data_IF_072190016416
#
_entry.id   IF_072190016416
#
_cell.length_a   1.000
_cell.length_b   1.000
_cell.length_c   1.000
_cell.angle_alpha   90.00
_cell.angle_beta   90.00
_cell.angle_gamma   90.00
#
_symmetry.space_group_name_H-M   'P 1'
#
loop_
_entity.id
_entity.type
_entity.pdbx_description
1 polymer ?
2 non-polymer ?
#
# COMPACT_ATOMS: atom_id res chain seq x y z
N UNK A 2 -16.14 17.50 -14.98
CA UNK A 2 -17.39 18.26 -14.65
C UNK A 2 -18.40 17.36 -13.95
N UNK A 3 -18.82 16.28 -14.58
CA UNK A 3 -19.86 15.41 -13.98
C UNK A 3 -19.24 14.04 -13.71
N UNK A 4 -19.39 13.54 -12.49
CA UNK A 4 -19.02 12.15 -12.17
C UNK A 4 -20.11 11.31 -12.79
N UNK A 5 -19.76 10.22 -13.43
CA UNK A 5 -20.74 9.40 -14.18
C UNK A 5 -20.73 8.02 -13.56
N UNK A 6 -21.83 7.29 -13.64
CA UNK A 6 -21.89 5.88 -13.21
C UNK A 6 -21.87 5.08 -14.50
N UNK A 7 -20.96 4.13 -14.65
CA UNK A 7 -20.80 3.40 -15.94
C UNK A 7 -20.82 1.91 -15.69
N UNK A 8 -21.27 1.08 -16.64
CA UNK A 8 -21.38 -0.36 -16.42
C UNK A 8 -20.00 -1.03 -16.29
N UNK A 9 -19.78 -1.74 -15.18
CA UNK A 9 -18.47 -2.35 -14.88
C UNK A 9 -18.17 -3.33 -16.01
N UNK A 10 -19.19 -3.90 -16.61
CA UNK A 10 -18.97 -5.01 -17.58
C UNK A 10 -18.57 -4.49 -18.97
N UNK A 11 -18.77 -3.19 -19.23
CA UNK A 11 -18.52 -2.52 -20.53
C UNK A 11 -17.15 -1.83 -20.51
N UNK A 12 -16.33 -2.15 -19.53
CA UNK A 12 -15.03 -1.45 -19.30
C UNK A 12 -13.90 -2.41 -19.65
N UNK A 13 -12.93 -1.93 -20.41
CA UNK A 13 -11.76 -2.75 -20.81
C UNK A 13 -10.53 -2.06 -20.27
N UNK A 14 -9.59 -2.82 -19.67
CA UNK A 14 -8.38 -2.23 -19.11
C UNK A 14 -7.50 -1.68 -20.24
N UNK A 15 -6.62 -0.75 -19.92
CA UNK A 15 -5.83 -0.03 -20.95
C UNK A 15 -5.03 -1.03 -21.77
N UNK A 16 -4.99 -0.82 -23.07
CA UNK A 16 -4.26 -1.72 -24.00
C UNK A 16 -2.76 -1.70 -23.68
N UNK A 17 -2.18 -0.52 -23.52
CA UNK A 17 -0.75 -0.41 -23.15
C UNK A 17 -0.66 -0.64 -21.65
N UNK A 18 -0.83 -1.89 -21.21
CA UNK A 18 -0.95 -2.21 -19.77
C UNK A 18 0.19 -1.58 -18.97
N UNK A 19 -0.06 -0.63 -18.05
CA UNK A 19 1.01 -0.12 -17.20
C UNK A 19 1.35 -1.16 -16.13
N UNK A 20 0.32 -1.83 -15.61
CA UNK A 20 0.47 -2.85 -14.54
C UNK A 20 0.40 -4.24 -15.18
N UNK A 21 1.43 -5.05 -14.95
CA UNK A 21 1.51 -6.47 -15.39
C UNK A 21 1.18 -7.39 -14.20
N UNK A 22 1.70 -7.13 -13.00
CA UNK A 22 1.46 -7.96 -11.79
C UNK A 22 0.47 -7.25 -10.86
N UNK A 23 -0.55 -7.98 -10.37
CA UNK A 23 -1.70 -7.49 -9.55
C UNK A 23 -1.85 -8.40 -8.32
N UNK A 24 -1.54 -7.89 -7.13
CA UNK A 24 -1.57 -8.70 -5.88
C UNK A 24 -3.03 -8.86 -5.43
N UNK A 25 -3.56 -10.07 -5.38
CA UNK A 25 -4.99 -10.21 -5.00
C UNK A 25 -5.13 -9.88 -3.50
N UNK A 26 -4.15 -10.22 -2.67
CA UNK A 26 -4.15 -9.85 -1.24
C UNK A 26 -4.58 -8.38 -1.09
N UNK A 27 -3.92 -7.47 -1.82
CA UNK A 27 -4.16 -6.00 -1.77
C UNK A 27 -5.53 -5.67 -2.38
N UNK A 28 -5.80 -6.19 -3.58
CA UNK A 28 -7.05 -5.85 -4.33
C UNK A 28 -8.27 -6.23 -3.49
N UNK A 29 -8.13 -7.19 -2.60
CA UNK A 29 -9.28 -7.68 -1.81
C UNK A 29 -9.44 -6.69 -0.67
N UNK A 30 -8.33 -6.27 -0.07
CA UNK A 30 -8.37 -5.21 0.95
C UNK A 30 -9.15 -4.00 0.41
N UNK A 31 -8.95 -3.67 -0.87
CA UNK A 31 -9.60 -2.53 -1.57
C UNK A 31 -11.11 -2.79 -1.71
N UNK A 32 -11.50 -3.98 -2.18
CA UNK A 32 -12.91 -4.39 -2.34
C UNK A 32 -13.61 -4.32 -0.98
N UNK A 33 -12.91 -4.77 0.08
CA UNK A 33 -13.40 -4.71 1.49
C UNK A 33 -13.58 -3.25 1.91
N UNK A 34 -12.54 -2.44 1.72
CA UNK A 34 -12.54 -0.99 2.08
C UNK A 34 -13.61 -0.25 1.27
N UNK A 35 -13.89 -0.67 0.03
CA UNK A 35 -15.00 -0.10 -0.80
C UNK A 35 -16.36 -0.58 -0.25
N UNK A 36 -16.46 -1.81 0.27
CA UNK A 36 -17.75 -2.26 0.87
C UNK A 36 -18.09 -1.28 2.00
N UNK A 37 -17.11 -0.90 2.82
CA UNK A 37 -17.30 -0.06 4.03
C UNK A 37 -17.64 1.39 3.66
N UNK A 38 -16.82 2.10 2.92
CA UNK A 38 -16.98 3.57 2.73
C UNK A 38 -17.14 3.90 1.24
N UNK A 39 -17.24 2.88 0.40
CA UNK A 39 -17.53 3.04 -1.02
C UNK A 39 -16.28 3.41 -1.79
N UNK A 40 -16.43 3.63 -3.11
CA UNK A 40 -15.33 4.09 -4.01
C UNK A 40 -15.22 5.61 -3.81
N UNK A 41 -14.10 6.07 -3.25
CA UNK A 41 -13.88 7.49 -2.83
C UNK A 41 -13.46 8.33 -4.04
N UNK A 42 -12.50 7.81 -4.82
CA UNK A 42 -12.04 8.46 -6.08
C UNK A 42 -12.67 7.75 -7.27
N UNK A 43 -13.52 8.42 -8.07
CA UNK A 43 -14.04 7.78 -9.26
C UNK A 43 -12.90 7.33 -10.18
N UNK A 44 -13.19 6.35 -11.05
CA UNK A 44 -12.20 5.79 -12.01
C UNK A 44 -12.19 6.65 -13.28
N UNK A 45 -11.01 7.01 -13.77
CA UNK A 45 -10.88 7.82 -15.02
C UNK A 45 -10.88 6.87 -16.21
N UNK A 46 -11.78 7.13 -17.16
CA UNK A 46 -11.96 6.35 -18.42
C UNK A 46 -12.12 7.33 -19.59
N UNK A 47 -11.89 6.83 -20.79
CA UNK A 47 -12.22 7.51 -22.06
C UNK A 47 -13.24 6.62 -22.74
N UNK A 48 -13.97 7.11 -23.73
CA UNK A 48 -14.87 6.20 -24.49
C UNK A 48 -14.02 5.44 -25.51
N UNK A 49 -13.84 4.13 -25.34
CA UNK A 49 -13.04 3.29 -26.25
C UNK A 49 -13.77 3.37 -27.59
N UNK A 50 -15.11 3.44 -27.55
CA UNK A 50 -15.95 3.60 -28.77
C UNK A 50 -17.44 3.70 -28.45
N UNK A 51 -18.30 2.91 -29.10
CA UNK A 51 -19.76 2.90 -28.82
C UNK A 51 -20.06 2.08 -27.55
N UNK A 52 -20.40 2.75 -26.44
CA UNK A 52 -20.87 2.13 -25.19
C UNK A 52 -19.79 1.34 -24.49
N UNK A 53 -18.52 1.51 -24.87
CA UNK A 53 -17.38 0.78 -24.25
C UNK A 53 -16.41 1.82 -23.70
N UNK A 54 -15.76 1.56 -22.57
CA UNK A 54 -14.87 2.56 -21.92
C UNK A 54 -13.49 1.95 -21.67
N UNK A 55 -12.43 2.65 -22.07
CA UNK A 55 -11.03 2.23 -21.81
C UNK A 55 -10.56 2.92 -20.51
N UNK A 56 -10.18 2.13 -19.51
CA UNK A 56 -9.62 2.63 -18.21
C UNK A 56 -8.37 3.47 -18.47
N UNK A 57 -8.38 4.75 -18.09
CA UNK A 57 -7.17 5.62 -18.03
C UNK A 57 -6.45 5.29 -16.72
N UNK A 58 -7.18 5.36 -15.61
CA UNK A 58 -6.65 5.16 -14.25
C UNK A 58 -7.72 4.52 -13.37
N UNK A 59 -7.38 3.44 -12.66
CA UNK A 59 -8.23 2.86 -11.60
C UNK A 59 -8.57 1.40 -11.81
N UNK A 60 -7.60 0.60 -12.27
CA UNK A 60 -7.81 -0.85 -12.56
C UNK A 60 -8.16 -1.58 -11.27
N UNK A 61 -7.43 -1.31 -10.18
CA UNK A 61 -7.62 -1.98 -8.86
C UNK A 61 -9.05 -1.71 -8.36
N UNK A 62 -9.51 -0.46 -8.46
CA UNK A 62 -10.88 -0.05 -8.07
C UNK A 62 -11.89 -0.87 -8.87
N UNK A 63 -11.68 -0.97 -10.18
CA UNK A 63 -12.53 -1.73 -11.14
C UNK A 63 -12.56 -3.21 -10.75
N UNK A 64 -11.41 -3.79 -10.48
CA UNK A 64 -11.33 -5.24 -10.19
C UNK A 64 -11.91 -5.51 -8.80
N UNK A 65 -11.68 -4.62 -7.85
CA UNK A 65 -12.23 -4.75 -6.48
C UNK A 65 -13.76 -4.69 -6.49
N UNK A 66 -14.31 -3.74 -7.23
CA UNK A 66 -15.79 -3.62 -7.34
C UNK A 66 -16.34 -4.83 -8.10
N UNK A 67 -15.60 -5.35 -9.06
CA UNK A 67 -16.03 -6.56 -9.80
C UNK A 67 -16.20 -7.70 -8.81
N UNK A 68 -15.23 -7.86 -7.93
CA UNK A 68 -15.26 -8.92 -6.90
C UNK A 68 -16.43 -8.65 -5.96
N UNK A 69 -16.67 -7.38 -5.64
CA UNK A 69 -17.79 -6.96 -4.76
C UNK A 69 -19.12 -7.31 -5.44
N UNK A 70 -19.15 -7.31 -6.76
CA UNK A 70 -20.34 -7.74 -7.50
C UNK A 70 -21.14 -6.53 -7.94
N UNK A 71 -20.52 -5.36 -7.88
CA UNK A 71 -21.23 -4.11 -8.23
C UNK A 71 -21.51 -4.11 -9.73
N UNK A 72 -22.70 -3.67 -10.12
CA UNK A 72 -23.16 -3.69 -11.55
C UNK A 72 -22.68 -2.44 -12.30
N UNK A 73 -22.53 -1.29 -11.64
CA UNK A 73 -21.92 -0.08 -12.25
C UNK A 73 -20.85 0.50 -11.32
N UNK A 74 -19.97 1.35 -11.86
CA UNK A 74 -18.88 2.07 -11.13
C UNK A 74 -18.90 3.56 -11.48
N UNK A 75 -18.57 4.46 -10.51
CA UNK A 75 -18.37 5.89 -10.75
C UNK A 75 -17.10 6.17 -11.57
N UNK A 76 -17.27 6.89 -12.68
CA UNK A 76 -16.20 7.25 -13.62
C UNK A 76 -16.24 8.77 -13.87
N UNK A 77 -15.17 9.26 -14.47
CA UNK A 77 -15.02 10.60 -15.09
C UNK A 77 -14.60 10.35 -16.54
N UNK A 78 -15.43 10.73 -17.52
CA UNK A 78 -15.09 10.54 -18.96
C UNK A 78 -14.31 11.78 -19.44
N UNK A 79 -13.14 11.54 -20.03
CA UNK A 79 -12.28 12.54 -20.72
C UNK A 79 -12.09 12.05 -22.16
N UNK A 80 -12.45 12.89 -23.14
CA UNK A 80 -12.19 12.69 -24.59
C UNK A 80 -10.68 12.76 -24.78
N UNK A 81 -10.05 11.66 -25.22
CA UNK A 81 -8.60 11.61 -25.51
C UNK A 81 -8.37 10.72 -26.74
N UNK A 82 -7.34 11.06 -27.53
CA UNK A 82 -6.82 10.27 -28.66
C UNK A 82 -6.04 9.06 -28.10
N UNK A 83 -5.83 8.01 -28.89
CA UNK A 83 -5.24 6.71 -28.46
C UNK A 83 -3.86 6.93 -27.84
N UNK A 84 -3.12 7.94 -28.32
CA UNK A 84 -1.74 8.28 -27.89
C UNK A 84 -1.79 8.90 -26.49
N UNK A 85 -2.66 9.91 -26.32
CA UNK A 85 -2.86 10.66 -25.06
C UNK A 85 -3.18 9.67 -23.93
N UNK A 86 -4.16 8.80 -24.15
CA UNK A 86 -4.67 7.76 -23.21
C UNK A 86 -3.51 6.92 -22.70
N UNK A 87 -2.73 6.35 -23.63
CA UNK A 87 -1.59 5.46 -23.34
C UNK A 87 -0.57 6.22 -22.49
N UNK A 88 -0.25 7.45 -22.88
CA UNK A 88 0.72 8.30 -22.16
C UNK A 88 0.22 8.52 -20.73
N UNK A 89 -0.96 9.12 -20.59
CA UNK A 89 -1.56 9.48 -19.28
C UNK A 89 -1.64 8.21 -18.43
N UNK A 90 -2.12 7.12 -19.03
CA UNK A 90 -2.28 5.80 -18.40
C UNK A 90 -0.96 5.38 -17.75
N UNK A 91 0.18 5.65 -18.38
CA UNK A 91 1.52 5.29 -17.84
C UNK A 91 1.93 6.29 -16.74
N UNK A 92 1.68 7.58 -16.93
CA UNK A 92 2.11 8.63 -15.95
C UNK A 92 1.35 8.47 -14.61
N UNK A 93 0.03 8.31 -14.63
CA UNK A 93 -0.81 8.12 -13.41
C UNK A 93 -0.33 6.89 -12.63
N UNK A 94 0.46 6.03 -13.26
CA UNK A 94 0.96 4.80 -12.61
C UNK A 94 2.43 5.01 -12.23
N UNK A 95 3.17 5.74 -13.05
CA UNK A 95 4.58 6.08 -12.74
C UNK A 95 4.63 7.01 -11.54
N UNK A 96 3.72 7.97 -11.46
CA UNK A 96 3.73 8.98 -10.35
C UNK A 96 2.86 8.49 -9.19
N UNK A 97 3.22 7.37 -8.58
CA UNK A 97 2.52 6.88 -7.38
C UNK A 97 3.57 6.74 -6.29
N UNK A 98 3.33 7.27 -5.11
CA UNK A 98 4.29 7.08 -3.99
C UNK A 98 3.56 6.29 -2.91
N UNK A 99 4.10 5.14 -2.53
CA UNK A 99 3.51 4.28 -1.48
C UNK A 99 3.90 4.87 -0.13
N UNK A 100 3.12 4.58 0.91
CA UNK A 100 3.41 5.15 2.24
C UNK A 100 4.55 4.35 2.87
N UNK A 101 5.32 5.01 3.72
CA UNK A 101 6.53 4.39 4.31
C UNK A 101 6.08 3.45 5.43
N UNK A 102 6.81 2.34 5.70
CA UNK A 102 6.36 1.34 6.66
C UNK A 102 6.04 1.96 8.03
N UNK A 103 6.79 2.98 8.43
CA UNK A 103 6.58 3.67 9.73
C UNK A 103 5.23 4.38 9.68
N UNK A 104 4.88 4.92 8.52
CA UNK A 104 3.64 5.69 8.37
C UNK A 104 2.48 4.69 8.37
N UNK A 105 2.65 3.58 7.66
CA UNK A 105 1.65 2.48 7.65
C UNK A 105 1.37 2.07 9.10
N UNK A 106 2.42 2.03 9.92
CA UNK A 106 2.38 1.70 11.36
C UNK A 106 1.59 2.78 12.10
N UNK A 107 1.98 4.04 11.91
CA UNK A 107 1.36 5.24 12.54
C UNK A 107 -0.15 5.25 12.25
N UNK A 108 -0.53 5.12 10.98
CA UNK A 108 -1.94 5.06 10.50
C UNK A 108 -2.71 3.97 11.26
N UNK A 109 -2.11 2.78 11.38
CA UNK A 109 -2.68 1.61 12.09
C UNK A 109 -3.02 2.01 13.53
N UNK A 110 -2.15 2.78 14.18
CA UNK A 110 -2.30 3.28 15.56
C UNK A 110 -3.44 4.29 15.62
N UNK A 111 -3.52 5.18 14.63
CA UNK A 111 -4.61 6.19 14.54
C UNK A 111 -5.96 5.46 14.55
N UNK A 112 -6.13 4.49 13.65
CA UNK A 112 -7.39 3.72 13.48
C UNK A 112 -7.71 2.94 14.78
N UNK A 113 -6.67 2.43 15.45
CA UNK A 113 -6.78 1.76 16.77
C UNK A 113 -7.37 2.75 17.78
N UNK A 114 -6.93 4.01 17.76
CA UNK A 114 -7.43 5.02 18.72
C UNK A 114 -8.86 5.44 18.34
N UNK A 115 -9.04 5.90 17.09
CA UNK A 115 -10.29 6.47 16.48
C UNK A 115 -11.43 5.47 16.59
N UNK A 116 -11.32 4.30 15.98
CA UNK A 116 -12.40 3.28 16.08
C UNK A 116 -12.30 2.49 17.40
N UNK A 117 -11.35 2.83 18.29
CA UNK A 117 -11.21 2.17 19.62
C UNK A 117 -11.16 0.66 19.36
N UNK A 118 -10.24 0.23 18.51
CA UNK A 118 -10.25 -1.17 18.00
C UNK A 118 -9.09 -2.01 18.54
N UNK A 119 -9.28 -3.33 18.53
CA UNK A 119 -8.23 -4.35 18.82
C UNK A 119 -7.41 -4.58 17.55
N UNK A 120 -6.20 -5.13 17.69
CA UNK A 120 -5.32 -5.46 16.53
C UNK A 120 -6.04 -6.46 15.60
N UNK A 121 -6.93 -7.29 16.17
CA UNK A 121 -7.78 -8.25 15.42
C UNK A 121 -8.83 -7.46 14.63
N UNK A 122 -9.47 -6.48 15.28
CA UNK A 122 -10.50 -5.60 14.67
C UNK A 122 -9.90 -4.87 13.46
N UNK A 123 -8.66 -4.38 13.59
CA UNK A 123 -7.92 -3.68 12.52
C UNK A 123 -7.69 -4.64 11.35
N UNK A 124 -7.04 -5.78 11.59
CA UNK A 124 -6.76 -6.83 10.58
C UNK A 124 -8.03 -7.14 9.78
N UNK A 125 -9.18 -7.31 10.45
CA UNK A 125 -10.47 -7.69 9.82
C UNK A 125 -10.94 -6.57 8.88
N UNK A 126 -10.77 -5.31 9.30
CA UNK A 126 -11.27 -4.09 8.59
C UNK A 126 -10.37 -3.77 7.39
N UNK A 127 -9.05 -3.87 7.55
CA UNK A 127 -8.03 -3.49 6.53
C UNK A 127 -7.73 -4.66 5.59
N UNK A 128 -8.21 -5.87 5.92
CA UNK A 128 -8.13 -7.08 5.08
C UNK A 128 -6.74 -7.70 5.06
N UNK A 129 -5.96 -7.50 6.11
CA UNK A 129 -4.59 -8.06 6.28
C UNK A 129 -4.57 -8.93 7.54
N UNK A 130 -3.42 -9.56 7.84
CA UNK A 130 -3.24 -10.48 8.98
C UNK A 130 -3.03 -9.72 10.29
N UNK A 131 -3.49 -10.30 11.40
CA UNK A 131 -3.21 -9.83 12.79
C UNK A 131 -1.70 -9.65 12.94
N UNK A 132 -0.94 -10.65 12.46
CA UNK A 132 0.54 -10.69 12.47
C UNK A 132 1.08 -9.40 11.85
N UNK A 133 0.70 -9.11 10.60
CA UNK A 133 1.22 -7.94 9.84
C UNK A 133 0.93 -6.65 10.62
N UNK A 134 -0.27 -6.53 11.19
CA UNK A 134 -0.72 -5.33 11.96
C UNK A 134 0.17 -5.17 13.20
N UNK A 135 0.26 -6.22 14.02
CA UNK A 135 1.04 -6.27 15.28
C UNK A 135 2.50 -5.90 14.99
N UNK A 136 3.11 -6.58 14.02
CA UNK A 136 4.55 -6.42 13.68
C UNK A 136 4.85 -5.01 13.20
N UNK A 137 3.89 -4.35 12.57
CA UNK A 137 4.15 -3.01 12.00
C UNK A 137 4.01 -1.99 13.13
N UNK A 138 3.03 -2.17 14.01
CA UNK A 138 2.85 -1.27 15.18
C UNK A 138 4.08 -1.33 16.09
N UNK A 139 4.66 -2.52 16.27
CA UNK A 139 5.85 -2.77 17.14
C UNK A 139 6.98 -1.81 16.76
N UNK A 140 6.99 -1.31 15.52
CA UNK A 140 8.07 -0.42 15.03
C UNK A 140 7.99 0.94 15.73
N UNK A 141 6.82 1.29 16.26
CA UNK A 141 6.64 2.58 16.98
C UNK A 141 7.39 2.55 18.31
N UNK A 142 7.75 1.36 18.80
CA UNK A 142 8.49 1.22 20.07
C UNK A 142 9.98 1.48 19.81
N UNK A 143 10.39 1.41 18.55
CA UNK A 143 11.83 1.52 18.19
C UNK A 143 12.30 2.94 18.49
N UNK A 144 13.62 3.15 18.67
CA UNK A 144 14.16 4.47 18.95
C UNK A 144 13.85 5.42 17.78
N UNK A 145 13.71 6.70 18.09
CA UNK A 145 13.27 7.70 17.10
C UNK A 145 14.21 7.69 15.89
N UNK A 146 15.50 7.59 16.11
CA UNK A 146 16.46 7.69 14.99
C UNK A 146 16.20 6.54 14.03
N UNK A 147 15.92 5.36 14.57
CA UNK A 147 15.61 4.18 13.72
C UNK A 147 14.34 4.51 12.96
N UNK A 148 13.40 5.17 13.63
CA UNK A 148 12.09 5.48 13.02
C UNK A 148 12.33 6.44 11.85
N UNK A 149 13.24 7.39 12.02
CA UNK A 149 13.56 8.37 10.95
C UNK A 149 14.24 7.64 9.79
N UNK A 150 15.05 6.64 10.09
CA UNK A 150 15.71 5.84 9.04
C UNK A 150 14.61 5.16 8.22
N UNK A 151 13.58 4.70 8.91
CA UNK A 151 12.50 3.96 8.23
C UNK A 151 11.82 4.88 7.22
N UNK A 152 11.52 6.12 7.61
CA UNK A 152 10.82 7.05 6.69
C UNK A 152 11.75 7.43 5.54
N UNK A 153 13.04 7.58 5.82
CA UNK A 153 14.01 7.98 4.79
C UNK A 153 14.26 6.76 3.91
N UNK A 154 13.69 5.62 4.29
CA UNK A 154 13.79 4.38 3.50
C UNK A 154 15.25 3.94 3.53
N UNK A 155 15.97 4.36 4.56
CA UNK A 155 17.36 3.91 4.77
C UNK A 155 17.37 2.41 5.05
N UNK A 156 16.45 1.94 5.88
CA UNK A 156 16.42 0.51 6.31
C UNK A 156 15.05 -0.09 5.99
N UNK A 157 15.00 -1.41 5.76
CA UNK A 157 13.73 -2.14 5.52
C UNK A 157 13.08 -2.35 6.87
N UNK A 158 11.83 -2.80 6.87
CA UNK A 158 11.07 -3.02 8.12
C UNK A 158 11.64 -4.27 8.80
N UNK A 159 12.19 -5.19 8.02
CA UNK A 159 12.74 -6.45 8.58
C UNK A 159 14.07 -6.16 9.29
N UNK A 160 14.86 -5.23 8.77
CA UNK A 160 16.10 -4.79 9.44
C UNK A 160 15.72 -4.28 10.82
N UNK A 161 14.70 -3.44 10.86
CA UNK A 161 14.23 -2.79 12.11
C UNK A 161 13.63 -3.81 13.06
N UNK A 162 12.90 -4.79 12.54
CA UNK A 162 12.18 -5.75 13.39
C UNK A 162 13.20 -6.43 14.29
N UNK A 163 14.32 -6.79 13.71
CA UNK A 163 15.36 -7.51 14.46
C UNK A 163 15.84 -6.61 15.59
N UNK A 164 15.94 -5.33 15.32
CA UNK A 164 16.52 -4.38 16.29
C UNK A 164 15.60 -4.24 17.51
N UNK A 165 14.33 -4.61 17.38
CA UNK A 165 13.35 -4.51 18.49
C UNK A 165 13.79 -5.46 19.60
N UNK A 166 14.40 -6.57 19.24
CA UNK A 166 14.79 -7.63 20.19
C UNK A 166 15.96 -7.19 21.07
N UNK A 167 16.83 -6.34 20.55
CA UNK A 167 18.04 -5.94 21.31
C UNK A 167 17.66 -5.29 22.64
N UNK A 168 16.57 -4.52 22.67
CA UNK A 168 16.02 -3.94 23.91
C UNK A 168 17.03 -3.00 24.57
N UNK A 169 18.02 -2.50 23.84
CA UNK A 169 18.93 -1.44 24.35
C UNK A 169 19.01 -0.39 23.26
N UNK A 170 18.63 0.84 23.55
CA UNK A 170 18.61 1.91 22.53
C UNK A 170 20.00 2.02 21.91
N UNK A 171 21.02 2.11 22.75
CA UNK A 171 22.38 2.39 22.23
C UNK A 171 22.79 1.28 21.27
N UNK A 172 22.55 0.03 21.66
CA UNK A 172 23.00 -1.12 20.85
C UNK A 172 22.30 -1.03 19.50
N UNK A 173 21.02 -0.69 19.51
CA UNK A 173 20.22 -0.60 18.28
C UNK A 173 20.80 0.49 17.39
N UNK A 174 21.11 1.63 17.99
CA UNK A 174 21.61 2.79 17.21
C UNK A 174 22.97 2.41 16.62
N UNK A 175 23.81 1.75 17.41
CA UNK A 175 25.17 1.40 16.95
C UNK A 175 25.02 0.51 15.71
N UNK A 176 24.11 -0.45 15.79
CA UNK A 176 23.89 -1.36 14.66
C UNK A 176 23.30 -0.54 13.52
N UNK A 177 22.37 0.36 13.82
CA UNK A 177 21.73 1.09 12.71
C UNK A 177 22.83 1.70 11.85
N UNK A 178 23.80 2.35 12.48
CA UNK A 178 24.83 3.07 11.71
C UNK A 178 25.61 2.04 10.89
N UNK A 179 25.87 0.89 11.48
CA UNK A 179 26.55 -0.21 10.76
C UNK A 179 25.68 -0.65 9.58
N UNK A 180 24.38 -0.82 9.79
CA UNK A 180 23.52 -1.38 8.71
C UNK A 180 23.59 -0.43 7.52
N UNK A 181 23.43 0.86 7.75
CA UNK A 181 23.34 1.83 6.62
C UNK A 181 24.72 1.98 5.98
N UNK A 182 25.77 2.06 6.78
CA UNK A 182 27.12 2.37 6.25
C UNK A 182 27.75 1.10 5.67
N UNK A 183 27.77 0.02 6.44
CA UNK A 183 28.30 -1.30 5.98
C UNK A 183 27.38 -1.85 4.88
N UNK A 184 26.14 -1.35 4.82
CA UNK A 184 25.07 -1.77 3.85
C UNK A 184 24.71 -3.24 4.09
N UNK A 185 24.45 -3.61 5.35
CA UNK A 185 24.05 -4.99 5.73
C UNK A 185 22.63 -5.27 5.20
N UNK A 186 22.33 -6.55 4.97
CA UNK A 186 20.98 -7.05 4.56
C UNK A 186 20.16 -7.34 5.83
N UNK A 187 19.05 -8.06 5.69
CA UNK A 187 18.18 -8.49 6.83
C UNK A 187 18.86 -9.68 7.54
N UNK A 188 19.41 -10.62 6.77
CA UNK A 188 20.06 -11.85 7.30
C UNK A 188 21.15 -11.45 8.30
N UNK A 189 22.14 -10.67 7.85
CA UNK A 189 23.39 -10.36 8.61
C UNK A 189 23.08 -9.40 9.76
N UNK A 190 21.98 -8.64 9.67
CA UNK A 190 21.42 -7.83 10.79
C UNK A 190 20.96 -8.79 11.88
N UNK A 191 20.01 -9.67 11.53
CA UNK A 191 19.46 -10.71 12.44
C UNK A 191 20.63 -11.49 13.05
N UNK A 192 21.55 -11.96 12.21
CA UNK A 192 22.77 -12.69 12.64
C UNK A 192 23.44 -11.89 13.76
N UNK A 193 23.82 -10.64 13.47
CA UNK A 193 24.58 -9.74 14.39
C UNK A 193 23.75 -9.50 15.65
N UNK A 194 22.43 -9.34 15.50
CA UNK A 194 21.47 -9.07 16.62
C UNK A 194 21.54 -10.22 17.62
N UNK A 195 21.54 -11.46 17.14
CA UNK A 195 21.61 -12.68 18.00
C UNK A 195 22.96 -12.72 18.71
N UNK A 196 24.06 -12.59 17.96
CA UNK A 196 25.45 -12.62 18.48
C UNK A 196 25.57 -11.72 19.71
N UNK A 197 24.90 -10.56 19.70
CA UNK A 197 24.95 -9.54 20.78
C UNK A 197 24.18 -10.03 22.00
N UNK A 198 23.00 -10.62 21.80
CA UNK A 198 22.13 -11.12 22.89
C UNK A 198 22.78 -12.35 23.52
N UNK A 199 23.49 -13.15 22.72
CA UNK A 199 24.27 -14.33 23.18
C UNK A 199 25.42 -13.85 24.08
N UNK A 200 26.20 -12.88 23.58
CA UNK A 200 27.34 -12.26 24.29
C UNK A 200 26.83 -11.26 25.33
X LIG B 1 -5.69 2.09 -8.98
X LIG B 1 -5.71 3.31 -9.76
X LIG B 1 -4.55 2.12 -8.10
X LIG B 1 -5.60 0.96 -9.86
X LIG B 1 -6.89 2.00 -8.19
#
# INVERSE_FOLDING_TARGET
MEEVRHIPVKSIIPNRFQPRTMFDEEKIDELALTIRTHGIIQPIVVRECGNGRFEIIAGERRWRAVQKLGWTEIPAIIKNLNDKETASVALIENLQREELTPIEEAMAYAKLIELHDLTQEALAQRLGKGQSTIANKLRLLKLPQEVQEALLQRAITERHARALIALKDKEKQLKLLQEIIDKQLNVKQTEDRVLKLLEAGERKPKPKRKAFSRDKLAAALEHHHHHH
SO4 S O1 O2 O3 O4
#
